data_IF_841128476037
#
_entry.id   IF_841128476037
#
_cell.length_a   1.000
_cell.length_b   1.000
_cell.length_c   1.000
_cell.angle_alpha   90.00
_cell.angle_beta   90.00
_cell.angle_gamma   90.00
#
_symmetry.space_group_name_H-M   'P 1'
#
loop_
_entity.id
_entity.type
_entity.pdbx_description
1 polymer ?
#
# COMPACT_ATOMS: atom_id res chain seq x y z
N UNK A 1 -4.96 -35.78 24.14
CA UNK A 1 -6.36 -34.65 23.65
C UNK A 1 -7.71 -35.23 25.02
N UNK A 2 -7.62 -36.12 24.97
CA UNK A 2 -8.88 -36.49 26.05
C UNK A 2 -9.00 -36.04 27.78
N UNK A 3 -7.75 -36.08 28.06
CA UNK A 3 -7.23 -35.55 29.52
C UNK A 3 -7.03 -33.76 29.47
N UNK A 4 -6.68 -33.01 28.18
CA UNK A 4 -6.65 -32.25 28.38
C UNK A 4 -7.77 -31.14 28.55
N UNK A 5 -8.83 -31.80 26.95
CA UNK A 5 -10.17 -31.62 27.60
C UNK A 5 -10.83 -31.11 28.89
N UNK A 6 -10.54 -32.46 29.62
CA UNK A 6 -10.97 -32.71 30.93
C UNK A 6 -10.28 -31.49 32.02
N UNK A 7 -8.99 -31.28 31.81
CA UNK A 7 -8.50 -30.17 32.39
C UNK A 7 -8.54 -28.85 32.39
N UNK A 8 -9.04 -28.27 30.67
CA UNK A 8 -10.29 -27.12 30.54
C UNK A 8 -11.30 -27.23 31.36
N UNK A 9 -12.18 -28.28 30.72
CA UNK A 9 -13.36 -28.54 31.68
C UNK A 9 -13.38 -28.27 33.31
N UNK A 10 -12.43 -28.57 34.24
CA UNK A 10 -11.89 -29.03 35.61
C UNK A 10 -11.93 -27.14 35.60
N UNK A 11 -10.68 -26.50 35.16
CA UNK A 11 -10.60 -25.31 35.21
C UNK A 11 -11.45 -23.90 35.04
N UNK A 12 -12.40 -24.62 33.85
CA UNK A 12 -13.56 -23.60 33.97
C UNK A 12 -14.65 -23.97 35.05
N UNK A 13 -14.83 -25.24 35.59
CA UNK A 13 -15.53 -25.27 36.85
C UNK A 13 -15.06 -24.58 38.00
N UNK A 14 -14.07 -24.72 38.49
CA UNK A 14 -12.92 -24.40 39.20
C UNK A 14 -13.36 -22.49 39.88
N UNK A 15 -13.41 -21.49 37.89
CA UNK A 15 -13.32 -20.50 38.32
C UNK A 15 -14.57 -19.71 38.26
N UNK A 16 -15.79 -20.70 37.68
CA UNK A 16 -17.31 -20.55 38.08
C UNK A 16 -17.24 -21.11 39.51
N UNK A 17 -17.11 -22.28 39.99
CA UNK A 17 -17.71 -22.91 41.20
C UNK A 17 -17.08 -22.04 42.52
N UNK A 18 -15.76 -21.53 42.72
CA UNK A 18 -15.55 -21.01 43.28
C UNK A 18 -16.18 -20.03 43.99
N UNK A 19 -16.82 -19.32 43.23
CA UNK A 19 -17.99 -18.50 43.66
C UNK A 19 -19.36 -18.73 44.30
N UNK A 20 -19.13 -20.14 44.46
CA UNK A 20 -20.79 -20.51 44.91
C UNK A 20 -20.38 -21.58 45.91
N UNK A 21 -19.05 -22.35 46.16
CA UNK A 21 -18.70 -23.65 46.71
C UNK A 21 -17.38 -23.36 47.03
N UNK A 22 -16.75 -23.80 48.49
CA UNK A 22 -15.94 -24.05 48.70
C UNK A 22 -14.74 -24.98 47.49
N UNK A 23 -13.56 -24.52 47.05
CA UNK A 23 -12.53 -25.24 46.55
C UNK A 23 -12.66 -26.92 46.24
N UNK A 24 -12.79 -27.25 47.87
CA UNK A 24 -12.78 -28.64 48.24
C UNK A 24 -14.36 -29.40 47.92
N UNK A 25 -15.06 -28.88 48.30
CA UNK A 25 -16.40 -29.68 47.32
C UNK A 25 -16.41 -29.39 45.65
N UNK A 26 -15.86 -28.62 45.09
CA UNK A 26 -16.08 -29.04 43.68
C UNK A 26 -15.49 -30.43 43.59
N UNK A 27 -15.87 -31.40 43.05
CA UNK A 27 -15.79 -32.64 42.70
C UNK A 27 -15.70 -32.70 41.04
N UNK A 28 -14.61 -33.82 40.71
CA UNK A 28 -15.28 -34.33 39.34
C UNK A 28 -15.10 -35.74 38.92
N UNK A 29 -16.07 -36.04 37.94
CA UNK A 29 -16.28 -37.08 37.96
C UNK A 29 -15.99 -37.91 36.27
N UNK A 30 -14.88 -38.66 36.04
CA UNK A 30 -14.18 -38.98 35.23
C UNK A 30 -13.70 -40.27 34.34
N UNK A 31 -13.49 -40.58 33.45
CA UNK A 31 -13.15 -41.87 32.82
C UNK A 31 -11.17 -42.28 32.87
N UNK A 32 -10.81 -42.76 33.87
CA UNK A 32 -9.19 -42.85 33.86
C UNK A 32 -8.75 -43.38 32.62
N UNK A 33 -8.23 -43.38 31.68
CA UNK A 33 -7.73 -44.15 30.55
C UNK A 33 -6.90 -45.28 31.43
N UNK A 34 -6.04 -45.19 31.91
CA UNK A 34 -5.00 -45.81 32.70
C UNK A 34 -5.39 -46.46 33.39
N UNK A 35 -6.44 -46.43 34.27
CA UNK A 35 -7.10 -48.41 35.10
C UNK A 35 -8.31 -48.60 34.31
N UNK A 36 -9.04 -48.04 33.40
CA UNK A 36 -10.50 -48.24 32.84
C UNK A 36 -11.76 -48.29 33.74
N UNK A 37 -11.43 -47.15 34.44
CA UNK A 37 -12.62 -47.35 35.48
C UNK A 37 -13.37 -46.06 35.64
N UNK A 38 -14.28 -45.60 36.26
CA UNK A 38 -14.63 -44.48 36.62
C UNK A 38 -13.77 -43.83 37.84
N UNK A 39 -13.27 -42.64 38.01
CA UNK A 39 -12.72 -41.84 38.69
C UNK A 39 -13.37 -40.77 39.44
N UNK A 40 -13.55 -41.15 40.79
CA UNK A 40 -14.04 -39.22 41.04
C UNK A 40 -12.90 -38.38 42.27
N UNK A 41 -11.99 -37.05 42.31
CA UNK A 41 -11.55 -36.79 42.25
C UNK A 41 -11.51 -35.08 42.74
N UNK A 42 -11.47 -35.05 44.09
CA UNK A 42 -11.50 -32.94 43.90
C UNK A 42 -10.87 -32.46 42.80
N UNK A 43 -11.46 -31.20 41.95
CA UNK A 43 -11.00 -30.65 41.14
C UNK A 43 -9.21 -30.24 41.52
N UNK A 44 -8.47 -29.85 42.71
CA UNK A 44 -7.72 -29.37 43.04
C UNK A 44 -6.82 -30.42 42.56
N UNK A 45 -7.45 -31.77 43.29
CA UNK A 45 -6.27 -32.52 43.28
C UNK A 45 -5.69 -33.32 41.59
N UNK A 46 -6.93 -33.23 40.87
CA UNK A 46 -6.75 -33.54 39.39
C UNK A 46 -5.95 -33.06 38.61
N UNK A 47 -6.05 -31.29 39.18
CA UNK A 47 -5.20 -30.70 38.05
C UNK A 47 -3.58 -30.56 38.55
N UNK A 48 -3.47 -30.74 40.01
CA UNK A 48 -2.13 -30.83 40.26
C UNK A 48 -1.07 -32.60 40.10
N UNK A 49 -2.17 -33.82 39.49
CA UNK A 49 -1.68 -35.01 39.29
C UNK A 49 -1.54 -34.65 37.86
N UNK A 50 -2.21 -33.79 36.88
CA UNK A 50 -2.20 -33.40 35.80
C UNK A 50 -1.07 -32.73 35.32
N UNK A 51 -0.73 -31.71 35.97
CA UNK A 51 0.61 -30.88 35.87
C UNK A 51 1.67 -31.78 36.31
N UNK A 52 2.05 -32.74 37.14
CA UNK A 52 2.44 -33.65 37.73
C UNK A 52 2.92 -34.31 37.07
N UNK A 53 1.69 -35.42 36.47
CA UNK A 53 2.45 -35.48 35.65
C UNK A 53 3.11 -35.50 34.19
N UNK A 54 3.88 -36.51 33.39
CA UNK A 54 4.53 -36.53 32.04
C UNK A 54 3.42 -35.88 30.97
N UNK A 55 1.93 -36.31 30.85
CA UNK A 55 1.11 -35.84 29.91
C UNK A 55 1.08 -34.08 29.53
N UNK A 56 1.35 -33.47 31.39
CA UNK A 56 0.31 -31.75 31.79
C UNK A 56 2.04 -31.21 31.19
N UNK A 57 3.22 -31.85 31.53
CA UNK A 57 4.16 -30.85 30.90
C UNK A 57 4.13 -30.55 30.07
N UNK A 58 4.43 -32.01 28.64
CA UNK A 58 4.49 -31.48 27.50
C UNK A 58 3.38 -30.30 26.59
N UNK A 59 1.97 -30.67 27.34
CA UNK A 59 1.08 -30.09 26.67
C UNK A 59 1.45 -28.50 26.91
N UNK A 60 1.62 -28.34 28.08
CA UNK A 60 2.03 -26.67 28.88
C UNK A 60 3.51 -26.29 27.87
N UNK A 61 4.37 -27.25 27.51
CA UNK A 61 5.58 -26.55 26.73
C UNK A 61 5.03 -26.46 25.54
N UNK A 62 4.08 -27.22 25.01
CA UNK A 62 3.17 -27.23 23.13
C UNK A 62 2.67 -25.54 23.17
N UNK A 63 2.17 -25.58 24.54
CA UNK A 63 0.97 -24.11 24.73
C UNK A 63 2.48 -22.94 24.98
N UNK A 64 3.28 -22.94 25.69
CA UNK A 64 4.50 -21.84 25.75
C UNK A 64 5.28 -21.52 24.11
N UNK A 65 5.50 -22.68 23.36
CA UNK A 65 5.99 -23.09 21.81
C UNK A 65 4.68 -21.68 21.06
N UNK A 66 3.65 -22.60 20.91
CA UNK A 66 2.61 -22.11 20.36
C UNK A 66 2.53 -20.58 20.37
N UNK A 67 2.12 -20.17 22.00
CA UNK A 67 2.03 -18.70 21.70
C UNK A 67 3.08 -17.56 21.77
N UNK A 68 4.49 -18.10 22.08
CA UNK A 68 5.48 -17.29 21.90
C UNK A 68 6.22 -17.32 20.50
N UNK A 69 6.41 -18.35 20.03
CA UNK A 69 6.66 -18.68 18.86
C UNK A 69 5.49 -17.92 17.74
N UNK A 70 5.05 -18.48 17.53
CA UNK A 70 4.11 -18.33 16.17
C UNK A 70 3.33 -17.56 15.74
N UNK A 71 2.67 -16.75 17.15
CA UNK A 71 2.02 -15.36 17.36
C UNK A 71 3.42 -14.37 16.74
N UNK A 72 4.45 -14.41 17.14
CA UNK A 72 5.69 -13.19 17.05
C UNK A 72 6.09 -13.33 15.79
N UNK A 73 6.12 -14.21 15.10
CA UNK A 73 6.70 -14.30 13.56
C UNK A 73 5.53 -14.49 12.84
N UNK A 74 3.84 -14.84 13.13
CA UNK A 74 2.72 -14.44 12.28
C UNK A 74 2.92 -12.69 11.99
N UNK A 75 3.21 -12.07 13.10
CA UNK A 75 2.75 -10.90 13.64
C UNK A 75 3.64 -9.96 12.72
N UNK A 76 4.89 -10.24 12.43
CA UNK A 76 6.06 -10.04 11.78
C UNK A 76 5.91 -10.35 10.18
N UNK A 77 5.70 -11.31 9.84
CA UNK A 77 5.47 -11.43 8.59
C UNK A 77 4.00 -10.98 8.05
N UNK A 78 3.09 -11.19 8.81
CA UNK A 78 2.11 -10.16 8.33
C UNK A 78 2.64 -8.53 7.88
N UNK A 79 3.07 -7.93 9.20
CA UNK A 79 3.46 -6.43 8.83
C UNK A 79 4.16 -6.45 7.92
N UNK A 80 5.44 -6.85 7.34
CA UNK A 80 6.01 -6.96 6.34
C UNK A 80 5.45 -6.86 4.94
N UNK A 81 4.02 -8.43 4.92
CA UNK A 81 3.56 -8.37 3.55
C UNK A 81 2.17 -6.92 3.51
N UNK A 82 1.99 -6.30 4.90
CA UNK A 82 0.76 -5.31 4.49
C UNK A 82 1.89 -3.91 4.03
N UNK A 83 3.37 -3.80 4.59
CA UNK A 83 3.98 -2.74 3.80
C UNK A 83 4.70 -2.87 2.70
N UNK A 84 4.68 -4.43 2.51
CA UNK A 84 5.42 -4.75 0.70
C UNK A 84 3.89 -3.88 0.33
N UNK A 85 2.47 -4.48 0.18
CA UNK A 85 1.65 -4.47 -0.74
C UNK A 85 1.07 -2.67 -0.67
N UNK A 86 1.20 -2.03 0.67
CA UNK A 86 1.19 -0.57 0.19
C UNK A 86 2.36 -0.06 -0.66
N UNK A 87 3.36 -0.31 -0.61
CA UNK A 87 4.62 -0.24 -1.73
C UNK A 87 4.57 -0.06 -2.78
N UNK A 88 3.77 -1.55 -3.27
CA UNK A 88 3.46 -2.09 -4.64
C UNK A 88 2.17 -1.12 -5.33
N UNK A 89 1.35 -1.28 -4.27
CA UNK A 89 0.29 -0.36 -4.77
C UNK A 89 0.25 1.00 -4.78
N UNK A 90 1.24 1.60 -4.03
CA UNK A 90 1.18 2.91 -4.54
C UNK A 90 2.07 3.76 -5.25
N UNK A 91 3.46 2.81 -5.74
CA UNK A 91 4.32 2.80 -6.74
C UNK A 91 3.65 2.64 -7.96
N UNK A 92 2.86 1.33 -8.39
CA UNK A 92 1.95 1.26 -9.30
C UNK A 92 0.53 2.02 -9.43
N UNK A 93 0.24 2.92 -8.42
CA UNK A 93 -0.93 4.00 -8.52
C UNK A 93 -0.31 5.33 -9.47
N UNK A 94 1.07 5.47 -8.76
CA UNK A 94 1.82 6.86 -9.36
C UNK A 94 1.48 6.87 -10.69
N UNK A 95 2.35 5.89 -11.46
CA UNK A 95 2.98 5.75 -12.49
C UNK A 95 1.71 5.54 -13.07
N UNK A 96 0.10 4.96 -13.33
CA UNK A 96 -1.47 4.84 -14.01
C UNK A 96 -1.66 6.31 -13.91
N UNK A 97 -1.87 6.98 -12.65
CA UNK A 97 -2.05 8.61 -12.47
C UNK A 97 -1.62 9.74 -13.93
N UNK A 98 -0.12 9.02 -13.94
CA UNK A 98 1.00 9.94 -14.52
C UNK A 98 0.44 9.47 -16.24
N UNK A 99 0.37 8.45 -16.58
CA UNK A 99 0.07 7.66 -17.69
C UNK A 99 -1.66 8.03 -18.24
N UNK A 100 -2.30 8.72 -17.11
CA UNK A 100 -3.85 8.67 -17.42
C UNK A 100 -4.38 9.86 -18.38
N UNK A 101 -3.31 10.71 -18.82
CA UNK A 101 -3.67 11.37 -20.06
C UNK A 101 -4.87 10.95 -21.91
N UNK A 102 -6.08 10.86 -20.98
CA UNK A 102 -7.24 10.02 -21.78
C UNK A 102 -7.34 11.01 -23.16
N UNK A 103 -6.55 12.32 -23.42
CA UNK A 103 -7.02 12.80 -24.78
C UNK A 103 -6.58 14.25 -24.37
N UNK A 104 -6.35 15.06 -25.67
CA UNK A 104 -6.41 16.39 -25.39
C UNK A 104 -5.08 17.17 -25.53
N UNK A 105 -4.38 18.46 -25.29
CA UNK A 105 -3.09 19.41 -25.80
C UNK A 105 -2.27 18.90 -24.28
N UNK A 106 -0.90 19.14 -24.93
CA UNK A 106 0.09 18.94 -23.95
C UNK A 106 0.84 19.81 -23.24
N UNK A 107 0.71 20.49 -22.05
CA UNK A 107 1.38 21.83 -21.69
C UNK A 107 3.39 20.88 -21.78
N UNK A 108 3.74 21.51 -22.62
CA UNK A 108 5.50 21.10 -22.41
C UNK A 108 6.05 22.63 -22.10
N UNK A 109 7.32 22.82 -21.70
CA UNK A 109 8.09 23.57 -21.27
C UNK A 109 8.69 23.75 -22.87
N UNK A 110 9.02 25.15 -22.85
CA UNK A 110 9.61 25.41 -24.88
C UNK A 110 10.29 25.06 -24.86
N UNK A 111 11.54 24.59 -23.93
CA UNK A 111 12.68 24.26 -24.08
C UNK A 111 12.60 22.73 -24.68
N UNK A 112 11.45 21.75 -24.05
CA UNK A 112 11.51 20.42 -24.45
C UNK A 112 10.50 20.47 -25.75
N UNK A 113 9.21 21.53 -26.06
CA UNK A 113 9.16 21.73 -27.30
C UNK A 113 9.95 22.12 -28.44
N UNK A 114 11.02 22.98 -28.24
CA UNK A 114 12.04 23.18 -29.77
C UNK A 114 12.36 22.17 -29.85
N UNK A 115 13.10 21.37 -28.92
CA UNK A 115 13.82 20.13 -29.03
C UNK A 115 12.70 18.84 -29.75
N UNK A 116 11.37 18.79 -29.53
CA UNK A 116 10.61 17.88 -30.11
C UNK A 116 10.58 18.51 -31.75
N UNK A 117 10.49 19.90 -31.70
CA UNK A 117 10.63 20.47 -33.24
C UNK A 117 11.66 19.97 -34.10
N UNK A 118 12.36 20.33 -33.40
CA UNK A 118 13.77 19.70 -34.34
C UNK A 118 13.67 18.27 -34.21
N UNK A 119 13.90 17.69 -33.22
CA UNK A 119 13.57 16.12 -33.45
C UNK A 119 12.73 15.52 -34.43
N UNK A 120 11.53 16.36 -34.81
CA UNK A 120 10.96 15.79 -35.92
C UNK A 120 10.68 16.51 -37.07
N UNK A 121 11.99 17.06 -37.31
CA UNK A 121 12.13 17.78 -38.40
C UNK A 121 11.30 18.80 -38.78
N UNK A 122 10.56 19.32 -38.05
CA UNK A 122 9.62 20.11 -38.36
C UNK A 122 9.69 21.92 -37.74
N UNK A 123 10.87 22.27 -37.57
CA UNK A 123 11.05 23.33 -36.78
C UNK A 123 11.42 24.26 -37.92
N UNK A 124 10.31 25.74 -37.77
CA UNK A 124 10.37 26.56 -38.61
C UNK A 124 11.64 26.94 -38.67
N UNK A 125 11.87 28.55 -39.86
CA UNK A 125 12.75 29.68 -39.50
C UNK A 125 12.57 30.40 -38.59
N UNK A 126 11.32 30.44 -38.71
CA UNK A 126 10.53 31.58 -37.81
C UNK A 126 10.35 31.23 -36.50
N UNK A 127 10.53 32.27 -35.54
CA UNK A 127 10.64 32.17 -34.06
C UNK A 127 9.81 33.06 -33.29
N UNK A 128 9.10 32.66 -32.14
CA UNK A 128 8.46 33.74 -31.20
C UNK A 128 9.25 33.22 -29.87
N UNK A 129 9.65 34.46 -29.55
CA UNK A 129 10.64 34.83 -28.12
C UNK A 129 11.51 33.01 -28.04
N UNK A 130 12.48 33.27 -29.18
CA UNK A 130 13.46 31.39 -29.34
C UNK A 130 12.97 30.33 -29.78
N UNK A 131 11.43 30.52 -29.47
CA UNK A 131 10.70 29.05 -30.07
C UNK A 131 10.39 29.18 -31.17
N UNK A 132 11.13 27.92 -32.32
CA UNK A 132 10.68 27.33 -33.83
C UNK A 132 9.10 27.60 -33.66
N UNK A 133 8.50 28.33 -34.84
CA UNK A 133 7.15 27.71 -35.44
C UNK A 133 7.42 26.59 -35.99
N UNK A 134 5.98 25.93 -36.23
CA UNK A 134 5.98 24.29 -36.98
C UNK A 134 6.18 24.83 -38.21
N UNK A 135 6.66 24.12 -38.80
CA UNK A 135 6.77 24.22 -40.70
C UNK A 135 5.88 23.98 -41.37
N UNK A 136 5.53 25.31 -42.28
CA UNK A 136 4.26 25.51 -43.35
C UNK A 136 3.07 25.70 -42.26
N UNK A 137 3.33 26.23 -40.85
CA UNK A 137 2.01 26.71 -40.28
C UNK A 137 2.50 28.45 -40.22
N UNK A 138 3.66 28.90 -40.57
CA UNK A 138 3.78 29.88 -41.42
C UNK A 138 2.69 30.96 -42.25
N UNK A 139 2.42 29.70 -43.40
CA UNK A 139 1.17 29.92 -43.93
C UNK A 139 -0.19 29.69 -43.71
N UNK A 140 -0.09 29.44 -42.38
CA UNK A 140 -1.28 29.35 -41.85
C UNK A 140 -1.92 30.70 -41.45
N UNK A 141 -3.22 31.26 -40.89
CA UNK A 141 -3.55 32.65 -40.02
C UNK A 141 -2.98 32.66 -38.64
N UNK A 142 -2.19 33.63 -37.98
CA UNK A 142 -1.82 33.54 -36.77
C UNK A 142 -2.67 34.41 -36.39
N UNK A 143 -3.32 33.91 -34.88
CA UNK A 143 -4.12 34.84 -33.92
C UNK A 143 -3.06 35.51 -33.11
N UNK A 144 -2.88 36.77 -33.05
CA UNK A 144 -2.58 36.73 -31.67
C UNK A 144 -3.42 37.86 -30.86
N UNK A 145 -3.39 36.88 -29.89
CA UNK A 145 -4.34 37.68 -28.80
C UNK A 145 -3.66 38.16 -27.56
N UNK A 146 -4.18 39.39 -26.55
CA UNK A 146 -4.32 39.42 -25.49
C UNK A 146 -4.49 40.90 -25.17
N UNK A 147 -4.66 41.66 -23.94
CA UNK A 147 -4.88 42.63 -23.75
C UNK A 147 -3.71 44.09 -24.12
N UNK A 148 -4.31 44.96 -23.52
CA UNK A 148 -3.50 45.95 -23.85
C UNK A 148 -2.46 46.25 -22.99
N UNK A 149 -1.23 46.30 -23.54
CA UNK A 149 0.37 45.97 -22.35
C UNK A 149 0.99 44.74 -22.24
N UNK A 150 0.48 43.54 -22.86
CA UNK A 150 0.67 42.03 -23.16
C UNK A 150 1.58 42.25 -24.22
N UNK A 151 2.06 43.17 -24.92
CA UNK A 151 3.56 42.95 -25.58
C UNK A 151 3.09 42.34 -27.01
N UNK A 152 2.00 42.02 -27.56
CA UNK A 152 1.39 41.98 -28.82
C UNK A 152 2.09 42.89 -30.49
N UNK A 153 2.44 44.18 -29.79
CA UNK A 153 3.59 45.23 -30.86
C UNK A 153 4.78 44.95 -30.62
N UNK A 154 5.07 44.37 -29.41
CA UNK A 154 6.91 43.40 -29.22
C UNK A 154 6.84 42.48 -30.21
N UNK A 155 6.07 41.17 -30.13
CA UNK A 155 5.83 40.69 -31.05
C UNK A 155 5.71 40.51 -32.26
N UNK A 156 5.11 41.28 -33.03
CA UNK A 156 5.24 41.36 -34.07
C UNK A 156 6.80 42.64 -34.87
N UNK A 157 7.42 43.22 -33.74
CA UNK A 157 8.30 43.86 -33.55
C UNK A 157 9.44 43.00 -33.89
N UNK A 158 9.64 41.32 -33.41
CA UNK A 158 10.39 40.63 -33.19
C UNK A 158 10.46 39.30 -34.48
N UNK A 159 9.31 39.88 -35.21
CA UNK A 159 8.80 39.01 -36.54
C UNK A 159 9.34 39.92 -37.23
N UNK A 160 9.05 40.68 -37.95
CA UNK A 160 9.50 41.53 -38.63
C UNK A 160 10.81 41.41 -39.38
N UNK A 161 12.01 41.68 -38.19
CA UNK A 161 13.59 41.73 -38.84
C UNK A 161 13.86 39.89 -39.36
N UNK A 162 12.62 38.95 -38.86
CA UNK A 162 12.68 37.52 -39.39
C UNK A 162 12.42 37.77 -40.62
N UNK A 163 11.39 37.83 -40.53
CA UNK A 163 10.96 38.06 -42.33
C UNK A 163 11.31 38.69 -43.16
N UNK A 164 11.72 39.59 -43.26
CA UNK A 164 12.83 40.75 -43.73
C UNK A 164 14.64 39.88 -43.85
N UNK A 165 14.92 39.31 -43.07
CA UNK A 165 16.02 38.63 -43.05
C UNK A 165 15.80 37.43 -44.04
N UNK A 166 14.77 36.94 -44.44
CA UNK A 166 14.20 35.83 -45.08
C UNK A 166 14.19 35.68 -46.71
N UNK A 167 13.97 37.69 -46.99
CA UNK A 167 13.94 37.86 -48.00
C UNK A 167 12.14 38.39 -48.42
N UNK A 168 11.35 37.61 -47.68
CA UNK A 168 9.81 37.83 -47.61
C UNK A 168 8.98 38.85 -47.29
N UNK A 169 8.21 39.28 -48.44
CA UNK A 169 7.58 40.69 -48.25
C UNK A 169 6.27 40.40 -46.75
N UNK A 170 6.15 40.99 -46.19
CA UNK A 170 5.50 42.00 -45.00
C UNK A 170 4.64 43.16 -45.32
N UNK A 171 3.38 43.19 -45.28
CA UNK A 171 2.82 44.11 -45.67
C UNK A 171 1.96 44.07 -43.95
N UNK A 172 2.59 45.87 -42.94
CA UNK A 172 1.59 46.15 -41.73
C UNK A 172 0.65 46.72 -42.24
#
# INVERSE_FOLDING_TARGET
MYYFVIERYVQLKLAIGEHFYDIDQIGIKFYSLRFKKWMHLNAEDFLHEFYTGQHGFKIQQLWEFLINSALLEGLIVFAIGVIISIVFFTAQGKNTIIKAKIRGADFVGYKCLAKMLKSAKKASKIRFGGLPLVKNSERLHILITGTTGTGKTNMLNELLPQIRLHKDRAIM
#
